data_IF_114152601874
#
_entry.id   IF_114152601874
#
_cell.length_a   1.000
_cell.length_b   1.000
_cell.length_c   1.000
_cell.angle_alpha   90.00
_cell.angle_beta   90.00
_cell.angle_gamma   90.00
#
_symmetry.space_group_name_H-M   'P 1'
#
loop_
_entity.id
_entity.type
_entity.pdbx_description
1 polymer ?
#
# COMPACT_ATOMS: atom_id res chain seq x y z
N UNK A 1 -10.82 -10.59 -34.91
CA UNK A 1 -11.09 -10.50 -33.12
C UNK A 1 -11.72 -9.29 -32.95
N UNK A 2 -12.89 -9.38 -32.92
CA UNK A 2 -13.81 -8.62 -32.30
C UNK A 2 -13.01 -7.76 -31.24
N UNK A 3 -12.85 -6.63 -30.70
CA UNK A 3 -12.56 -5.48 -30.12
C UNK A 3 -13.82 -5.21 -29.51
N UNK A 4 -14.04 -6.29 -28.20
CA UNK A 4 -15.50 -5.35 -27.59
C UNK A 4 -14.78 -4.04 -26.97
N UNK A 5 -15.79 -3.29 -27.74
CA UNK A 5 -15.05 -1.88 -27.29
C UNK A 5 -16.33 -1.50 -25.72
N UNK A 6 -15.74 -1.26 -24.59
CA UNK A 6 -16.30 -1.21 -23.28
C UNK A 6 -17.04 0.17 -23.60
N UNK A 7 -18.38 0.56 -22.91
CA UNK A 7 -18.88 1.81 -22.49
C UNK A 7 -18.28 2.33 -21.86
N UNK A 8 -18.35 3.76 -21.88
CA UNK A 8 -17.34 4.77 -20.70
C UNK A 8 -17.89 4.39 -19.49
N UNK A 9 -19.02 4.22 -19.03
CA UNK A 9 -19.81 3.65 -18.23
C UNK A 9 -18.75 2.41 -17.45
N UNK A 10 -18.49 1.38 -18.22
CA UNK A 10 -18.09 0.08 -17.87
C UNK A 10 -16.40 0.15 -17.96
N UNK A 11 -15.54 1.16 -18.48
CA UNK A 11 -14.26 1.84 -17.87
C UNK A 11 -14.17 2.26 -16.79
N UNK A 12 -15.23 3.50 -16.57
CA UNK A 12 -15.62 3.61 -15.07
C UNK A 12 -15.29 2.79 -14.25
N UNK A 13 -16.26 2.08 -14.40
CA UNK A 13 -16.68 1.02 -13.11
C UNK A 13 -15.24 -0.33 -12.85
N UNK A 14 -14.52 -0.54 -14.03
CA UNK A 14 -13.35 -0.82 -13.99
C UNK A 14 -12.26 -0.06 -13.27
N UNK A 15 -12.48 1.15 -13.36
CA UNK A 15 -10.90 2.09 -12.83
C UNK A 15 -11.72 1.90 -11.39
N UNK A 16 -12.75 2.17 -10.92
CA UNK A 16 -13.21 1.93 -9.53
C UNK A 16 -12.83 0.47 -8.69
N UNK A 17 -13.40 -0.55 -9.57
CA UNK A 17 -12.81 -1.76 -9.22
C UNK A 17 -11.42 -1.91 -9.12
N UNK A 18 -10.55 -1.53 -10.04
CA UNK A 18 -8.89 -1.50 -9.62
C UNK A 18 -8.75 -0.89 -8.46
N UNK A 19 -9.15 0.25 -8.29
CA UNK A 19 -8.76 1.35 -7.33
C UNK A 19 -9.16 0.73 -6.19
N UNK A 20 -10.20 -0.04 -5.96
CA UNK A 20 -10.83 -0.78 -4.63
C UNK A 20 -9.78 -1.84 -4.47
N UNK A 21 -9.79 -2.38 -5.27
CA UNK A 21 -8.46 -3.86 -5.05
C UNK A 21 -7.24 -3.26 -4.79
N UNK A 22 -6.38 -2.35 -5.32
CA UNK A 22 -5.41 -1.53 -4.65
C UNK A 22 -5.55 -1.08 -3.30
N UNK A 23 -6.60 -0.38 -2.57
CA UNK A 23 -6.71 0.11 -1.65
C UNK A 23 -7.18 -0.94 -0.78
N UNK A 24 -7.55 -2.20 -1.18
CA UNK A 24 -7.81 -3.35 0.30
C UNK A 24 -6.13 -4.01 0.11
N UNK A 25 -5.91 -4.28 -0.85
CA UNK A 25 -4.47 -4.75 -1.13
C UNK A 25 -3.19 -4.02 -0.24
N UNK A 26 -3.21 -2.41 -0.45
CA UNK A 26 -2.14 -1.70 0.50
C UNK A 26 -3.17 -1.42 1.87
N UNK A 27 -4.28 -1.42 2.11
CA UNK A 27 -4.90 -1.56 3.65
C UNK A 27 -4.30 -2.79 4.44
N UNK A 28 -4.30 -3.85 3.67
CA UNK A 28 -3.67 -5.49 3.93
C UNK A 28 -2.55 -5.61 4.57
N UNK A 29 -1.55 -5.00 3.56
CA UNK A 29 0.00 -4.78 3.76
C UNK A 29 -0.08 -3.84 4.96
N UNK A 30 -0.54 -2.67 4.83
CA UNK A 30 -0.44 -1.81 6.09
C UNK A 30 -0.78 -2.08 7.51
N UNK A 31 -2.10 -2.62 7.75
CA UNK A 31 -2.39 -3.42 9.06
C UNK A 31 -1.50 -4.88 9.11
N UNK A 32 -1.18 -5.53 8.35
CA UNK A 32 0.03 -7.01 8.59
C UNK A 32 1.30 -6.56 8.96
N UNK A 33 1.58 -5.19 8.30
CA UNK A 33 3.24 -4.54 8.82
C UNK A 33 3.30 -4.01 10.06
N UNK A 34 2.21 -3.62 10.19
CA UNK A 34 2.21 -2.63 11.65
C UNK A 34 1.87 -3.83 12.63
N UNK A 35 0.90 -4.67 12.84
CA UNK A 35 1.10 -6.16 13.62
C UNK A 35 2.07 -6.42 13.92
N UNK A 36 3.27 -7.18 12.53
CA UNK A 36 4.17 -7.39 12.80
C UNK A 36 5.44 -6.66 13.14
N UNK A 37 5.32 -5.39 13.27
CA UNK A 37 6.10 -4.48 13.85
C UNK A 37 5.71 -4.85 15.18
N UNK A 38 4.95 -4.50 15.92
CA UNK A 38 3.97 -4.78 17.03
C UNK A 38 4.80 -5.75 17.90
N UNK A 39 4.32 -6.73 17.23
CA UNK A 39 4.51 -8.36 17.66
C UNK A 39 6.64 -8.49 17.85
N UNK A 40 7.10 -8.13 17.02
CA UNK A 40 8.80 -8.04 16.90
C UNK A 40 9.23 -7.27 17.79
N UNK A 41 8.74 -6.01 18.20
CA UNK A 41 8.89 -5.27 19.43
C UNK A 41 8.68 -5.77 20.68
N UNK A 42 7.28 -6.84 20.97
CA UNK A 42 7.15 -7.64 21.97
C UNK A 42 8.39 -8.49 22.09
N UNK A 43 8.75 -9.04 20.88
CA UNK A 43 9.30 -10.70 21.11
C UNK A 43 11.02 -9.82 21.65
N UNK A 44 11.62 -8.60 20.97
CA UNK A 44 12.91 -8.08 21.21
C UNK A 44 13.17 -7.95 22.61
N UNK A 45 11.88 -7.05 22.94
CA UNK A 45 11.53 -6.81 24.45
C UNK A 45 12.33 -7.91 25.55
N UNK A 46 11.01 -8.93 25.33
CA UNK A 46 11.26 -10.18 25.60
C UNK A 46 12.41 -10.72 26.30
N UNK A 47 13.08 -10.76 24.83
CA UNK A 47 14.62 -11.55 25.03
C UNK A 47 15.30 -10.53 25.61
N UNK A 48 15.56 -9.32 25.49
CA UNK A 48 16.22 -8.52 26.14
C UNK A 48 15.89 -8.44 27.60
N UNK A 49 15.08 -8.56 27.99
CA UNK A 49 14.59 -8.25 29.13
C UNK A 49 14.98 -9.99 29.80
N UNK A 50 15.07 -11.01 29.54
CA UNK A 50 15.62 -12.45 29.85
C UNK A 50 16.70 -12.32 29.87
N UNK A 51 17.98 -11.42 29.04
CA UNK A 51 19.23 -11.73 28.45
C UNK A 51 19.78 -10.85 30.31
N UNK A 52 19.18 -9.42 30.35
CA UNK A 52 19.55 -8.63 30.98
C UNK A 52 19.01 -9.05 32.39
N UNK A 53 18.03 -10.01 33.00
CA UNK A 53 17.93 -10.94 33.65
C UNK A 53 19.00 -11.88 33.89
N UNK A 54 18.92 -13.02 33.14
CA UNK A 54 19.60 -13.92 33.28
C UNK A 54 21.32 -13.84 33.81
N UNK A 55 21.85 -12.38 33.19
CA UNK A 55 23.34 -11.73 33.20
C UNK A 55 23.62 -11.12 34.46
N UNK A 56 22.82 -10.67 35.31
CA UNK A 56 22.30 -10.55 36.36
C UNK A 56 23.02 -10.73 37.65
N UNK A 57 24.49 -10.41 38.17
CA UNK A 57 25.35 -10.83 38.94
C UNK A 57 25.21 -10.35 40.09
N UNK A 58 24.18 -9.52 40.54
CA UNK A 58 23.34 -9.23 41.72
C UNK A 58 21.81 -10.14 41.86
N UNK A 59 21.77 -11.12 41.21
CA UNK A 59 20.42 -12.50 41.41
C UNK A 59 20.51 -13.32 43.17
N UNK A 60 20.10 -13.79 43.91
CA UNK A 60 20.66 -13.97 45.12
C UNK A 60 21.07 -15.04 44.69
N UNK A 61 22.36 -15.75 45.15
CA UNK A 61 23.32 -16.87 44.49
C UNK A 61 24.20 -16.53 43.50
N UNK A 62 23.84 -15.96 42.65
CA UNK A 62 24.87 -15.56 41.16
C UNK A 62 26.10 -14.97 41.29
N UNK A 63 26.55 -14.57 42.70
CA UNK A 63 28.19 -14.03 42.31
C UNK A 63 29.03 -15.73 42.59
N UNK A 64 28.86 -16.75 43.08
CA UNK A 64 29.71 -17.85 43.03
C UNK A 64 29.17 -19.07 42.31
N UNK A 65 28.31 -18.98 41.66
CA UNK A 65 27.38 -20.19 40.51
C UNK A 65 27.18 -19.84 39.71
N UNK A 66 28.32 -20.27 38.89
CA UNK A 66 28.22 -21.02 37.33
C UNK A 66 28.34 -22.34 37.63
N UNK A 67 27.22 -23.15 37.17
CA UNK A 67 25.75 -22.73 36.98
C UNK A 67 24.57 -22.99 37.67
N UNK A 68 24.26 -22.35 38.77
CA UNK A 68 23.37 -22.54 39.57
C UNK A 68 22.15 -21.41 40.08
N UNK A 69 21.47 -21.33 40.53
CA UNK A 69 20.22 -20.53 40.76
C UNK A 69 19.76 -19.04 40.45
N UNK A 70 20.37 -18.90 39.23
CA UNK A 70 19.79 -18.22 38.25
C UNK A 70 18.33 -18.06 37.31
N UNK A 71 16.91 -18.55 37.53
CA UNK A 71 15.94 -19.30 37.02
C UNK A 71 15.91 -18.32 35.48
N UNK A 72 16.58 -17.00 35.20
CA UNK A 72 16.04 -16.22 34.67
C UNK A 72 17.53 -16.89 33.01
N UNK A 73 18.61 -17.35 33.71
CA UNK A 73 19.53 -18.29 32.92
C UNK A 73 19.16 -18.55 31.64
N UNK A 74 19.42 -18.75 30.38
CA UNK A 74 19.11 -19.60 29.33
C UNK A 74 20.82 -19.44 28.71
N UNK A 75 21.21 -21.01 28.68
CA UNK A 75 22.33 -21.53 27.49
C UNK A 75 21.98 -21.06 26.05
N UNK A 76 20.82 -21.34 25.49
CA UNK A 76 20.57 -20.30 24.53
C UNK A 76 20.66 -18.62 23.77
N UNK A 77 20.63 -18.30 25.43
CA UNK A 77 20.76 -16.86 24.82
C UNK A 77 22.24 -15.88 25.82
N UNK A 78 22.45 -16.67 26.87
CA UNK A 78 23.41 -16.40 27.47
C UNK A 78 24.81 -16.97 27.53
N UNK A 79 25.16 -17.89 26.42
CA UNK A 79 26.14 -17.98 26.08
C UNK A 79 27.09 -17.52 25.46
N UNK A 80 28.21 -17.21 25.54
CA UNK A 80 28.99 -16.01 25.23
C UNK A 80 29.95 -15.97 23.99
N UNK A 81 29.23 -16.31 22.96
CA UNK A 81 29.32 -16.51 21.45
C UNK A 81 28.92 -14.77 20.96
N UNK A 82 29.51 -14.08 20.94
CA UNK A 82 29.42 -12.53 20.30
C UNK A 82 28.95 -12.18 18.95
N UNK A 83 29.71 -13.67 18.06
CA UNK A 83 28.70 -13.73 16.52
C UNK A 83 27.30 -13.63 16.43
N UNK A 84 26.75 -14.43 17.14
CA UNK A 84 25.24 -15.06 17.26
C UNK A 84 24.27 -13.77 17.51
N UNK A 85 24.88 -13.04 18.52
CA UNK A 85 24.35 -11.75 19.29
C UNK A 85 24.49 -10.59 18.51
N UNK A 86 25.86 -10.53 17.65
CA UNK A 86 25.97 -9.40 17.00
C UNK A 86 24.90 -9.21 15.74
N UNK A 87 25.11 -10.51 15.37
CA UNK A 87 24.49 -10.79 13.63
C UNK A 87 23.07 -10.84 13.74
N UNK A 88 22.37 -11.33 14.76
CA UNK A 88 20.96 -11.21 15.16
C UNK A 88 20.87 -9.47 15.32
N UNK A 89 21.71 -8.88 16.57
CA UNK A 89 21.24 -7.34 16.24
C UNK A 89 21.16 -6.88 14.97
N UNK A 90 22.55 -7.04 13.86
CA UNK A 90 22.85 -6.36 12.45
C UNK A 90 21.49 -6.50 12.29
N UNK A 91 21.13 -8.23 12.00
CA UNK A 91 19.48 -8.61 11.03
C UNK A 91 18.64 -7.76 11.04
N UNK A 92 18.58 -7.61 12.83
CA UNK A 92 17.42 -6.87 13.34
C UNK A 92 17.07 -5.48 13.36
N UNK A 93 18.21 -4.91 12.77
CA UNK A 93 18.52 -3.23 12.79
C UNK A 93 17.83 -3.00 11.62
N UNK A 94 18.91 -4.05 10.69
CA UNK A 94 18.88 -3.95 8.88
C UNK A 94 16.74 -4.31 8.66
N UNK A 95 15.95 -4.99 9.08
CA UNK A 95 15.13 -5.76 9.21
C UNK A 95 14.15 -4.42 9.84
N UNK A 96 14.71 -3.81 10.94
CA UNK A 96 13.74 -3.06 11.73
C UNK A 96 13.61 -1.38 10.23
N UNK A 97 15.01 -0.95 10.06
CA UNK A 97 14.72 -0.04 8.69
C UNK A 97 14.10 -0.50 7.50
N UNK A 98 14.67 -1.69 6.95
CA UNK A 98 13.26 -1.88 5.81
C UNK A 98 12.11 -2.01 6.03
N UNK A 99 11.79 -2.25 7.13
CA UNK A 99 10.14 -2.25 7.89
C UNK A 99 9.66 -0.88 7.64
N UNK A 100 10.35 -0.23 8.90
CA UNK A 100 9.68 1.66 8.88
C UNK A 100 9.99 1.87 7.24
N UNK A 101 11.14 2.18 5.92
CA UNK A 101 10.47 2.59 5.20
C UNK A 101 9.63 1.70 4.32
N UNK A 102 9.63 0.36 4.34
CA UNK A 102 8.47 -0.36 3.88
C UNK A 102 7.11 0.30 4.27
N UNK A 103 6.98 0.24 5.44
CA UNK A 103 5.63 0.84 6.37
C UNK A 103 5.27 2.42 5.97
N UNK A 104 6.42 3.31 5.97
CA UNK A 104 5.31 4.63 5.18
C UNK A 104 5.35 4.50 3.56
N UNK A 105 6.16 3.76 2.60
CA UNK A 105 5.80 3.74 1.66
C UNK A 105 4.49 3.26 1.19
N UNK A 106 4.31 2.01 2.52
CA UNK A 106 2.51 1.41 2.05
C UNK A 106 1.91 2.36 2.37
N UNK A 107 2.06 3.30 3.66
CA UNK A 107 0.98 3.93 4.45
C UNK A 107 0.64 5.10 3.11
N UNK A 108 1.59 5.55 2.93
CA UNK A 108 1.21 6.73 1.72
C UNK A 108 0.43 6.29 0.58
N UNK A 109 0.87 5.11 0.15
CA UNK A 109 0.13 4.37 -1.28
C UNK A 109 -1.53 4.13 -0.63
N UNK A 110 -1.69 3.47 0.62
CA UNK A 110 -3.09 3.26 1.05
C UNK A 110 -3.83 4.59 1.42
N UNK A 111 -2.93 5.55 1.81
CA UNK A 111 -3.89 6.74 2.01
C UNK A 111 -4.43 7.13 0.71
N UNK A 112 -3.55 7.36 -0.48
CA UNK A 112 -4.00 7.46 -1.52
C UNK A 112 -4.70 6.84 -2.33
N UNK A 113 -4.66 5.83 -2.22
CA UNK A 113 -5.59 5.07 -3.13
C UNK A 113 -7.13 4.79 -2.49
N UNK A 114 -7.04 5.29 -0.94
CA UNK A 114 -8.38 5.31 -0.01
C UNK A 114 -8.73 6.57 -0.17
N UNK A 115 -7.95 7.86 -0.32
CA UNK A 115 -8.55 9.04 -1.11
C UNK A 115 -9.07 8.91 -1.86
N UNK A 116 -8.93 8.59 -3.11
CA UNK A 116 -9.01 8.77 -5.03
C UNK A 116 -10.36 7.79 -5.17
N UNK A 117 -10.48 6.70 -3.91
CA UNK A 117 -11.49 5.75 -4.57
C UNK A 117 -12.84 6.65 -3.92
N UNK A 118 -12.73 7.22 -2.11
CA UNK A 118 -13.75 8.39 -1.87
C UNK A 118 -14.24 9.17 -2.85
N UNK A 119 -13.38 10.05 -3.53
CA UNK A 119 -13.22 10.79 -4.91
C UNK A 119 -13.59 10.31 -5.46
N UNK A 120 -13.65 9.08 -6.29
CA UNK A 120 -14.23 8.37 -7.31
C UNK A 120 -15.61 8.09 -7.31
N UNK A 121 -16.08 7.60 -5.84
CA UNK A 121 -17.90 7.16 -5.18
C UNK A 121 -18.29 7.99 -5.48
N UNK A 122 -17.63 9.53 -4.54
CA UNK A 122 -18.49 10.70 -4.66
C UNK A 122 -18.55 11.59 -6.07
N UNK A 123 -17.97 11.50 -6.67
CA UNK A 123 -18.08 11.70 -8.51
C UNK A 123 -19.35 10.86 -9.01
N UNK A 124 -19.11 9.66 -8.70
CA UNK A 124 -20.79 9.18 -9.09
C UNK A 124 -21.58 9.14 -8.80
N UNK A 125 -21.68 9.91 -7.54
CA UNK A 125 -22.77 10.10 -6.89
C UNK A 125 -23.58 11.53 -7.56
N UNK A 126 -22.60 12.52 -7.43
CA UNK A 126 -22.77 13.72 -8.44
C UNK A 126 -23.13 13.30 -9.80
N UNK A 127 -22.86 12.35 -10.58
CA UNK A 127 -23.04 11.93 -12.03
C UNK A 127 -24.48 11.83 -11.83
N UNK A 128 -24.85 10.65 -10.98
CA UNK A 128 -26.33 10.06 -10.57
C UNK A 128 -27.28 10.85 -10.32
N UNK A 129 -27.13 12.05 -9.67
CA UNK A 129 -28.09 13.12 -8.97
C UNK A 129 -28.13 14.08 -10.61
N UNK A 130 -27.29 13.71 -11.58
CA UNK A 130 -26.95 14.97 -12.53
C UNK A 130 -26.87 16.18 -12.33
N UNK A 131 -26.07 16.65 -10.76
CA UNK A 131 -25.65 17.45 -10.72
C UNK A 131 -24.38 18.81 -11.77
N UNK A 132 -24.80 19.77 -10.96
CA UNK A 132 -23.41 20.40 -11.96
C UNK A 132 -23.34 20.45 -13.41
N UNK A 133 -22.11 19.67 -13.75
CA UNK A 133 -21.22 19.45 -14.88
C UNK A 133 -22.32 18.41 -16.06
N UNK A 134 -22.97 17.80 -15.27
CA UNK A 134 -23.85 16.53 -15.93
C UNK A 134 -25.27 17.05 -16.70
N UNK A 135 -25.34 18.10 -16.94
CA UNK A 135 -26.51 18.64 -17.53
C UNK A 135 -26.22 17.82 -19.47
N UNK A 136 -25.62 17.18 -19.49
CA UNK A 136 -25.60 16.97 -21.85
C UNK A 136 -26.23 15.80 -21.27
N UNK A 137 -26.52 15.27 -23.07
CA UNK A 137 -26.60 13.94 -23.26
C UNK A 137 -26.16 12.66 -22.44
N UNK A 138 -26.72 11.61 -21.91
CA UNK A 138 -26.78 10.10 -21.18
C UNK A 138 -25.20 10.00 -21.75
N UNK A 139 -24.65 9.95 -22.73
CA UNK A 139 -23.78 9.34 -23.31
C UNK A 139 -22.62 10.79 -23.11
N UNK A 140 -22.65 12.10 -23.62
CA UNK A 140 -21.91 12.94 -22.76
C UNK A 140 -21.36 12.59 -21.36
N UNK A 141 -22.31 12.56 -21.08
CA UNK A 141 -22.30 12.50 -19.11
C UNK A 141 -21.22 11.43 -18.58
N UNK A 142 -21.79 9.98 -19.67
CA UNK A 142 -20.94 9.23 -19.28
C UNK A 142 -19.68 9.11 -19.66
N UNK A 143 -19.38 9.67 -20.79
CA UNK A 143 -17.88 10.34 -21.23
C UNK A 143 -17.09 11.72 -20.17
N UNK A 144 -17.87 12.40 -19.92
CA UNK A 144 -17.02 13.09 -18.97
C UNK A 144 -16.92 12.65 -17.46
N UNK A 145 -17.97 11.53 -16.96
CA UNK A 145 -17.51 10.72 -15.67
C UNK A 145 -16.73 9.72 -15.66
N UNK A 146 -15.69 9.06 -17.15
CA UNK A 146 -15.24 8.20 -17.33
C UNK A 146 -13.61 9.61 -17.24
N UNK A 147 -13.66 10.72 -18.52
CA UNK A 147 -12.86 10.97 -17.98
C UNK A 147 -12.29 12.28 -16.91
N UNK A 148 -13.21 12.23 -16.02
CA UNK A 148 -12.71 13.02 -14.59
C UNK A 148 -12.42 12.17 -14.19
N UNK A 149 -13.07 10.70 -13.71
CA UNK A 149 -12.21 9.33 -13.29
C UNK A 149 -10.03 8.99 -13.68
N UNK A 150 -10.64 9.63 -14.60
CA UNK A 150 -8.79 9.09 -15.10
C UNK A 150 -8.23 10.43 -14.29
N UNK A 151 -8.59 11.66 -14.78
CA UNK A 151 -8.11 13.01 -14.33
C UNK A 151 -7.50 12.86 -12.55
N UNK A 152 -8.80 12.23 -12.24
CA UNK A 152 -9.00 12.22 -10.16
C UNK A 152 -7.90 10.98 -9.87
N UNK A 153 -7.82 10.31 -10.63
CA UNK A 153 -6.44 9.35 -10.29
C UNK A 153 -5.15 9.37 -10.94
N UNK A 154 -5.30 10.79 -11.36
CA UNK A 154 -3.48 11.40 -11.92
C UNK A 154 -3.48 10.44 -13.09
N UNK A 155 -3.90 9.30 -13.73
CA UNK A 155 -3.15 8.73 -14.79
C UNK A 155 -2.92 9.33 -15.94
N UNK A 156 -2.84 10.78 -15.93
CA UNK A 156 -3.25 11.57 -17.28
C UNK A 156 -2.16 12.96 -17.40
N UNK A 157 -0.73 13.02 -16.36
CA UNK A 157 -0.01 14.19 -16.98
C UNK A 157 0.70 13.22 -17.79
N UNK A 158 1.21 11.72 -18.44
CA UNK A 158 1.59 10.84 -19.74
C UNK A 158 0.64 10.60 -20.56
N UNK A 159 -0.64 10.10 -20.43
CA UNK A 159 -1.42 8.97 -21.31
C UNK A 159 -2.11 9.95 -22.25
N UNK A 160 -2.06 11.65 -21.93
CA UNK A 160 -2.86 12.12 -23.14
C UNK A 160 -2.39 12.23 -24.58
N UNK A 161 -1.30 11.35 -24.75
CA UNK A 161 -0.96 11.22 -25.91
C UNK A 161 -2.10 9.97 -26.77
N UNK A 162 -2.16 9.31 -26.16
CA UNK A 162 -3.29 8.13 -26.44
C UNK A 162 -4.51 8.95 -26.68
N UNK A 163 -4.99 9.40 -26.27
CA UNK A 163 -6.44 10.07 -26.06
C UNK A 163 -6.42 11.03 -27.67
N UNK A 164 -5.29 11.42 -28.19
CA UNK A 164 -4.96 12.60 -28.89
C UNK A 164 -5.56 12.03 -30.32
N UNK A 165 -4.49 10.60 -30.27
CA UNK A 165 -4.36 9.54 -31.51
C UNK A 165 -6.22 8.65 -31.88
N UNK A 166 -7.38 9.31 -30.65
CA UNK A 166 -8.70 8.70 -30.98
C UNK A 166 -8.82 10.04 -32.05
N UNK A 167 -8.42 11.10 -31.29
CA UNK A 167 -9.60 12.37 -31.98
C UNK A 167 -8.81 12.62 -33.81
N UNK A 168 -8.20 11.89 -34.00
CA UNK A 168 -7.27 11.99 -35.27
C UNK A 168 -8.45 11.24 -36.59
N UNK A 169 -8.76 10.06 -36.17
CA UNK A 169 -9.37 8.99 -37.14
C UNK A 169 -10.48 9.92 -37.17
N UNK A 170 -11.53 10.84 -37.00
CA UNK A 170 -12.65 11.11 -36.77
C UNK A 170 -13.01 12.65 -38.01
N UNK A 171 -11.49 13.27 -38.51
CA UNK A 171 -11.20 13.91 -39.52
C UNK A 171 -11.14 13.72 -40.44
N UNK A 172 -10.78 12.00 -41.07
CA UNK A 172 -10.36 11.67 -42.10
C UNK A 172 -11.26 10.92 -43.14
N UNK A 173 -12.54 11.04 -42.69
CA UNK A 173 -13.80 10.69 -43.24
C UNK A 173 -14.62 11.60 -43.77
N UNK A 174 -14.13 13.15 -43.96
CA UNK A 174 -15.00 13.99 -44.41
C UNK A 174 -14.39 14.75 -45.80
N UNK A 175 -13.53 14.05 -46.01
CA UNK A 175 -12.64 14.83 -46.86
C UNK A 175 -12.95 14.36 -48.04
N UNK A 176 -13.78 12.76 -48.59
CA UNK A 176 -13.76 11.91 -49.57
C UNK A 176 -14.74 12.56 -50.41
N UNK A 177 -15.71 13.29 -50.42
CA UNK A 177 -16.79 13.35 -50.88
C UNK A 177 -16.97 14.53 -52.04
N UNK A 178 -15.95 15.67 -51.79
CA UNK A 178 -15.69 16.64 -52.79
C UNK A 178 -14.93 16.58 -53.80
N UNK A 179 -14.81 15.66 -54.79
CA UNK A 179 -14.19 16.04 -55.65
C UNK A 179 -14.00 15.05 -57.13
#
# INVERSE_FOLDING_TARGET
MKRNHLKPIQLYEKIVKQTRIKKWVYGVFYYLLNSVSIFTALYISYIALQFLAGNNKNFPGGANAYPGNNPYFSPFFNDSTNYILLTTIINSAVSLISGVISFFVINTRFLFYKRKYNILVFEKTIYMSKLYIYNGTHEQNQFMLYKRALQILETDRYKSSVLLNVNVDLNKGENNEKK
#
